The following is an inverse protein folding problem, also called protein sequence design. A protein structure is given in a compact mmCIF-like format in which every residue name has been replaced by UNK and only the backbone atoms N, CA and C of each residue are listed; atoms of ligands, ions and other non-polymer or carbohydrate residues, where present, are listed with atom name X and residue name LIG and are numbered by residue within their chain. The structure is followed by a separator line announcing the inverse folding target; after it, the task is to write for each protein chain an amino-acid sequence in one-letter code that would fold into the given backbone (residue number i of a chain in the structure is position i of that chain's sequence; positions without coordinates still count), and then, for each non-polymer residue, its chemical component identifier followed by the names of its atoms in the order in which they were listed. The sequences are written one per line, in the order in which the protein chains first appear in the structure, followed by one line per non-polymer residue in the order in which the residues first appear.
data_IF_797036215879
#
_entry.id   IF_797036215879
#
_cell.length_a   1.000
_cell.length_b   1.000
_cell.length_c   1.000
_cell.angle_alpha   90.00
_cell.angle_beta   90.00
_cell.angle_gamma   90.00
#
_symmetry.space_group_name_H-M   'P 1'
#
loop_
_entity.id
_entity.type
_entity.pdbx_description
1 polymer ?
#
# COMPACT_ATOMS: atom_id res chain seq x y z
N UNK A 1 16.09 -38.18 17.85
CA UNK A 1 14.94 -38.36 18.41
C UNK A 1 14.46 -37.02 17.09
N UNK A 2 14.24 -36.79 16.39
CA UNK A 2 13.24 -35.57 15.94
C UNK A 2 11.67 -35.03 16.57
N UNK A 3 12.52 -34.14 17.02
CA UNK A 3 10.99 -33.37 17.87
C UNK A 3 9.99 -32.50 16.95
N UNK A 4 8.93 -33.44 17.39
CA UNK A 4 7.38 -32.65 16.91
C UNK A 4 7.25 -31.28 17.14
N UNK A 5 6.69 -30.75 16.39
CA UNK A 5 5.78 -29.14 17.09
C UNK A 5 4.95 -29.49 17.70
N UNK A 6 4.40 -28.43 18.52
CA UNK A 6 3.38 -28.92 19.36
C UNK A 6 2.14 -27.70 18.81
N UNK A 7 1.81 -27.88 18.31
CA UNK A 7 0.60 -27.23 18.06
C UNK A 7 -0.40 -27.96 17.49
N UNK A 8 -1.16 -28.83 18.56
CA UNK A 8 -2.68 -28.96 18.42
C UNK A 8 -3.61 -28.51 18.91
N UNK A 9 -4.42 -28.11 18.25
CA UNK A 9 -5.41 -26.67 19.21
C UNK A 9 -6.37 -25.72 18.28
N UNK A 10 -6.59 -26.70 17.15
CA UNK A 10 -7.67 -26.03 15.75
C UNK A 10 -8.73 -25.04 16.68
N UNK A 11 -8.94 -24.05 17.23
CA UNK A 11 -9.87 -23.55 17.20
C UNK A 11 -10.51 -22.83 15.86
N UNK A 12 -11.83 -23.38 15.43
CA UNK A 12 -12.50 -22.43 14.45
C UNK A 12 -12.92 -21.39 14.98
N UNK A 13 -11.98 -20.21 14.82
CA UNK A 13 -12.43 -18.49 14.87
C UNK A 13 -13.23 -18.49 13.35
N UNK A 14 -14.47 -17.96 13.82
CA UNK A 14 -15.59 -17.20 12.78
C UNK A 14 -15.19 -16.42 12.32
N UNK A 15 -14.52 -16.36 11.01
CA UNK A 15 -14.14 -15.07 10.40
C UNK A 15 -15.55 -14.29 9.97
N UNK A 16 -15.34 -13.27 10.94
CA UNK A 16 -16.23 -11.89 10.36
C UNK A 16 -15.47 -10.56 11.66
N UNK A 17 -15.04 -9.87 10.18
CA UNK A 17 -14.88 -8.74 10.94
C UNK A 17 -15.44 -8.00 11.41
N UNK A 18 -15.37 -7.88 12.77
CA UNK A 18 -16.04 -6.93 14.03
C UNK A 18 -15.87 -5.43 13.25
N UNK A 19 -16.49 -4.89 12.20
CA UNK A 19 -16.55 -3.62 12.14
C UNK A 19 -17.53 -2.84 13.37
N UNK A 20 -16.73 -2.10 13.82
CA UNK A 20 -16.90 -1.26 15.01
C UNK A 20 -17.50 0.17 14.26
N UNK A 21 -19.17 0.08 13.54
CA UNK A 21 -19.57 1.26 12.96
C UNK A 21 -21.05 1.46 13.73
N UNK A 22 -21.20 2.09 14.85
CA UNK A 22 -22.48 2.10 15.60
C UNK A 22 -23.69 3.02 15.03
N UNK A 23 -22.75 4.00 13.77
CA UNK A 23 -23.64 4.68 12.94
C UNK A 23 -24.27 5.04 11.50
N UNK A 24 -24.26 3.42 11.33
CA UNK A 24 -24.27 3.14 9.40
C UNK A 24 -25.38 2.89 9.16
N UNK A 25 -26.14 3.09 8.38
CA UNK A 25 -27.01 2.95 7.57
C UNK A 25 -27.45 1.33 7.37
N UNK A 26 -28.29 0.35 7.55
CA UNK A 26 -27.99 -0.85 6.84
C UNK A 26 -27.91 -0.91 5.60
N UNK A 27 -27.98 -0.17 4.67
CA UNK A 27 -27.81 -0.16 3.50
C UNK A 27 -26.39 0.86 3.04
N UNK A 28 -25.77 1.61 3.65
CA UNK A 28 -24.55 1.59 3.78
C UNK A 28 -23.50 0.15 4.37
N UNK A 29 -23.33 -0.40 5.18
CA UNK A 29 -23.28 -1.63 5.92
C UNK A 29 -23.28 -2.49 4.44
N UNK A 30 -24.25 -2.75 3.51
CA UNK A 30 -24.32 -3.68 2.64
C UNK A 30 -23.43 -3.54 1.33
N UNK A 31 -23.45 -2.16 1.41
CA UNK A 31 -22.11 -1.42 0.07
C UNK A 31 -21.10 -1.93 0.61
N UNK A 32 -20.98 -1.52 1.27
CA UNK A 32 -19.10 -1.75 2.47
C UNK A 32 -19.43 -2.85 1.87
N UNK A 33 -19.95 -4.14 2.69
CA UNK A 33 -19.57 -5.41 2.48
C UNK A 33 -19.42 -5.90 1.17
N UNK A 34 -19.98 -5.84 0.15
CA UNK A 34 -20.13 -5.86 -0.82
C UNK A 34 -18.65 -5.24 -1.56
N UNK A 35 -18.39 -4.28 -1.09
CA UNK A 35 -17.33 -3.65 -2.15
C UNK A 35 -16.00 -4.32 -1.39
N UNK A 36 -15.99 -4.25 0.02
CA UNK A 36 -14.95 -5.43 0.42
C UNK A 36 -14.64 -7.03 -0.29
N UNK A 37 -15.59 -7.54 -0.48
CA UNK A 37 -15.88 -8.53 -1.12
C UNK A 37 -15.62 -8.78 -2.56
N UNK A 38 -15.83 -7.65 -3.57
CA UNK A 38 -15.24 -7.42 -4.66
C UNK A 38 -13.91 -6.94 -4.34
N UNK A 39 -13.39 -6.10 -3.72
CA UNK A 39 -11.91 -5.97 -3.79
C UNK A 39 -10.98 -7.29 -3.51
N UNK A 40 -11.79 -7.74 -2.62
CA UNK A 40 -10.86 -9.43 -2.43
C UNK A 40 -10.83 -10.40 -3.55
N UNK A 41 -11.85 -10.47 -4.41
CA UNK A 41 -12.05 -10.96 -5.47
C UNK A 41 -10.79 -10.32 -6.91
N UNK A 42 -10.64 -9.17 -6.58
CA UNK A 42 -9.34 -8.10 -7.49
C UNK A 42 -8.38 -9.28 -8.38
N UNK A 43 -8.66 -9.25 -9.50
CA UNK A 43 -7.00 -9.43 -10.35
C UNK A 43 -6.61 -8.71 -11.35
N UNK A 44 -5.62 -9.09 -12.18
CA UNK A 44 -5.03 -7.77 -13.11
C UNK A 44 -6.08 -8.12 -14.07
N UNK A 45 -6.97 -9.05 -14.69
CA UNK A 45 -7.77 -9.32 -15.59
C UNK A 45 -9.36 -9.02 -15.42
N UNK A 46 -9.08 -8.57 -13.87
CA UNK A 46 -10.81 -8.35 -13.69
C UNK A 46 -11.03 -6.52 -13.19
N UNK A 47 -9.85 -6.00 -12.46
CA UNK A 47 -9.52 -4.79 -12.35
C UNK A 47 -8.72 -3.77 -12.74
N UNK A 48 -7.76 -4.55 -13.41
CA UNK A 48 -6.57 -3.35 -14.33
C UNK A 48 -7.53 -3.47 -15.69
N UNK A 49 -7.55 -2.13 -16.30
CA UNK A 49 -7.28 -2.03 -17.30
C UNK A 49 -6.35 -2.16 -18.63
N UNK A 50 -6.02 -3.15 -19.07
CA UNK A 50 -4.65 -3.29 -20.22
C UNK A 50 -4.98 -2.60 -21.46
N UNK A 51 -5.71 -1.83 -21.66
CA UNK A 51 -5.96 -1.12 -22.81
C UNK A 51 -5.29 0.50 -22.93
N UNK A 52 -5.42 0.75 -21.81
CA UNK A 52 -5.10 2.25 -21.63
C UNK A 52 -3.53 1.73 -21.40
N UNK A 53 -2.80 0.85 -21.75
CA UNK A 53 -0.97 0.65 -21.79
C UNK A 53 -0.49 0.50 -23.04
N UNK A 54 -1.55 0.07 -24.21
CA UNK A 54 -1.13 -0.62 -25.20
C UNK A 54 0.20 0.71 -26.06
N UNK A 55 -0.26 1.49 -25.51
CA UNK A 55 0.80 3.00 -26.45
C UNK A 55 2.04 2.96 -25.40
N UNK A 56 2.31 1.71 -24.45
CA UNK A 56 3.01 2.27 -23.61
C UNK A 56 2.64 2.09 -21.85
N UNK A 57 3.57 2.21 -20.97
CA UNK A 57 3.39 1.96 -19.72
C UNK A 57 3.81 3.48 -18.95
N UNK A 58 2.64 4.42 -18.90
CA UNK A 58 2.93 5.51 -18.56
C UNK A 58 1.97 5.33 -16.93
N UNK A 59 2.89 6.69 -15.98
CA UNK A 59 2.28 6.81 -14.83
C UNK A 59 1.75 8.63 -15.15
N UNK A 60 0.74 8.80 -14.39
CA UNK A 60 -0.13 9.81 -14.23
C UNK A 60 -0.21 10.14 -12.35
N UNK A 61 0.19 11.23 -12.07
CA UNK A 61 0.70 11.69 -10.52
C UNK A 61 -0.56 13.16 -10.80
N UNK A 62 -1.51 12.44 -9.72
CA UNK A 62 -2.85 13.96 -9.57
C UNK A 62 -2.34 14.92 -9.10
N UNK A 63 -2.78 15.79 -9.83
CA UNK A 63 -2.17 17.46 -9.22
C UNK A 63 -2.60 17.76 -7.72
N UNK A 64 -1.74 18.41 -6.45
CA UNK A 64 -2.22 18.42 -4.94
C UNK A 64 -3.77 19.29 -5.19
N UNK A 65 -4.34 18.99 -4.38
CA UNK A 65 -5.59 20.06 -4.23
C UNK A 65 -5.07 21.26 -2.83
N UNK A 66 -5.86 22.08 -2.62
CA UNK A 66 -5.88 22.72 -1.50
C UNK A 66 -6.17 22.28 -0.23
N UNK A 67 -5.34 21.94 0.83
CA UNK A 67 -5.05 22.02 2.15
C UNK A 67 -4.35 19.76 2.06
N UNK A 68 -4.22 19.62 0.64
CA UNK A 68 -3.10 18.61 0.73
C UNK A 68 -1.75 19.00 1.84
N UNK A 69 -1.87 18.13 2.99
CA UNK A 69 -0.20 17.69 3.50
C UNK A 69 0.06 16.70 3.21
N UNK A 70 1.38 16.71 2.39
CA UNK A 70 2.51 15.54 1.72
C UNK A 70 3.65 15.11 3.12
N UNK A 71 3.15 14.07 3.64
CA UNK A 71 4.49 14.03 4.16
C UNK A 71 6.04 13.91 3.60
N UNK A 72 7.30 14.05 3.63
CA UNK A 72 8.70 13.87 2.90
C UNK A 72 8.35 12.64 2.82
N UNK A 73 8.23 11.61 3.48
CA UNK A 73 8.30 9.52 2.81
C UNK A 73 7.31 10.18 1.46
N UNK A 74 6.53 10.40 1.32
CA UNK A 74 5.34 10.40 0.80
C UNK A 74 6.23 11.24 -1.07
N UNK A 75 6.42 12.44 -0.54
CA UNK A 75 6.78 13.21 -1.38
C UNK A 75 8.05 12.58 -2.27
N UNK A 76 8.72 11.82 -1.41
CA UNK A 76 10.12 11.13 -2.02
C UNK A 76 8.98 10.30 -2.81
N UNK A 77 8.42 9.10 -2.94
CA UNK A 77 7.81 8.60 -3.33
C UNK A 77 7.31 9.26 -4.83
N UNK A 78 7.01 10.17 -4.24
CA UNK A 78 5.86 11.14 -5.70
C UNK A 78 7.24 11.44 -6.70
N UNK A 79 8.34 12.35 -6.07
CA UNK A 79 9.25 12.88 -6.82
C UNK A 79 10.23 11.38 -7.48
N UNK A 80 9.97 10.69 -6.98
CA UNK A 80 10.75 9.06 -7.75
C UNK A 80 10.42 8.81 -9.09
N UNK A 81 9.01 8.62 -8.89
CA UNK A 81 7.98 8.41 -9.81
C UNK A 81 7.94 9.85 -11.08
N UNK A 82 7.94 11.29 -10.56
CA UNK A 82 8.17 11.87 -11.68
C UNK A 82 8.83 12.26 -12.35
N UNK A 83 10.37 11.89 -11.53
CA UNK A 83 11.99 12.12 -12.51
C UNK A 83 12.15 10.92 -13.34
N UNK A 84 11.07 9.97 -13.42
CA UNK A 84 11.42 8.32 -13.65
C UNK A 84 10.59 8.55 -15.09
N UNK A 85 11.16 8.11 -16.30
CA UNK A 85 10.70 7.57 -17.67
C UNK A 85 9.49 7.84 -17.91
N UNK A 86 8.48 6.72 -16.79
CA UNK A 86 7.81 6.34 -16.82
C UNK A 86 6.26 7.57 -16.82
N UNK A 87 6.75 8.37 -16.16
CA UNK A 87 5.71 9.88 -15.56
C UNK A 87 5.05 10.47 -17.27
N UNK A 88 4.44 10.80 -16.80
CA UNK A 88 3.54 11.84 -18.30
C UNK A 88 2.29 12.83 -17.22
N UNK A 89 2.68 14.17 -17.76
CA UNK A 89 1.48 14.95 -16.66
C UNK A 89 0.39 15.13 -17.89
N UNK A 90 -0.12 13.93 -18.78
CA UNK A 90 -1.29 14.03 -19.64
C UNK A 90 -1.93 12.78 -19.10
N UNK A 91 -3.42 12.71 -18.45
CA UNK A 91 -4.03 11.48 -17.80
C UNK A 91 -4.51 10.78 -19.23
N UNK A 92 -4.32 11.24 -20.22
CA UNK A 92 -5.17 10.76 -21.39
C UNK A 92 -4.00 9.46 -21.80
N UNK A 93 -2.74 9.68 -21.46
CA UNK A 93 -1.93 8.53 -22.24
C UNK A 93 -1.28 8.07 -21.08
N UNK A 94 -1.86 8.06 -19.68
CA UNK A 94 -1.58 7.22 -18.74
C UNK A 94 -2.15 5.68 -18.66
N UNK A 95 -1.23 4.95 -18.28
CA UNK A 95 -1.60 3.36 -18.17
C UNK A 95 -1.97 3.25 -16.70
N UNK A 96 -1.12 4.00 -15.41
CA UNK A 96 -1.73 4.17 -14.05
C UNK A 96 -1.10 5.60 -13.35
N UNK A 97 -2.08 5.28 -11.94
CA UNK A 97 -2.54 6.61 -11.74
C UNK A 97 -2.18 6.15 -10.59
N UNK A 98 -1.70 7.70 -9.87
CA UNK A 98 -0.97 7.66 -8.45
C UNK A 98 -1.61 8.94 -8.17
N UNK A 99 -2.31 8.81 -6.53
CA UNK A 99 -2.74 9.84 -5.85
C UNK A 99 -1.79 10.84 -5.58
N UNK A 100 -2.40 12.13 -4.99
CA UNK A 100 -1.52 13.12 -4.20
C UNK A 100 -1.46 12.83 -2.66
N UNK A 101 -3.17 12.58 -2.39
CA UNK A 101 -3.47 12.11 -1.17
C UNK A 101 -2.27 10.88 -0.61
N UNK A 102 -1.81 11.76 0.77
CA UNK A 102 -0.70 10.70 1.37
C UNK A 102 -1.30 9.73 2.62
N UNK A 103 -1.85 8.95 1.77
CA UNK A 103 -2.02 6.92 2.54
C UNK A 103 -1.22 6.46 3.03
N UNK A 104 0.40 6.67 2.92
CA UNK A 104 1.11 6.32 3.60
C UNK A 104 0.70 5.70 5.46
N UNK A 105 0.41 6.52 5.91
CA UNK A 105 0.25 6.43 7.90
C UNK A 105 -1.43 6.30 7.44
N UNK A 106 -1.87 5.15 7.93
CA UNK A 106 -3.51 4.65 8.17
C UNK A 106 -4.09 4.58 9.64
N UNK A 107 -2.23 4.76 10.68
CA UNK A 107 -2.39 4.86 12.03
C UNK A 107 -3.22 6.28 12.46
N UNK A 108 -4.92 6.05 13.04
CA UNK A 108 -5.37 7.11 13.46
C UNK A 108 -4.88 8.07 14.71
N UNK A 109 -3.93 7.83 15.22
CA UNK A 109 -2.74 8.48 16.68
C UNK A 109 -1.61 8.81 15.50
N UNK A 110 -1.44 8.83 14.41
CA UNK A 110 -0.51 9.15 13.67
C UNK A 110 -0.67 10.92 13.36
N UNK A 111 0.37 11.79 13.11
CA UNK A 111 0.71 13.03 12.84
C UNK A 111 0.14 12.96 11.59
N UNK A 112 0.06 12.10 10.96
CA UNK A 112 0.69 11.68 9.29
C UNK A 112 -0.49 11.19 8.86
N UNK A 113 -2.04 10.97 10.06
CA UNK A 113 -3.20 10.70 9.06
C UNK A 113 -4.07 11.53 8.86
N UNK A 114 -4.17 11.38 7.15
CA UNK A 114 -5.23 11.90 6.21
C UNK A 114 -6.32 11.85 6.62
N UNK A 115 -7.11 13.28 6.82
CA UNK A 115 -8.52 12.64 7.20
C UNK A 115 -9.46 13.40 6.08
N UNK A 116 -10.55 11.98 5.70
CA UNK A 116 -11.49 13.04 4.84
C UNK A 116 -10.83 12.17 3.44
N UNK A 117 -10.21 10.85 3.14
CA UNK A 117 -9.37 10.25 2.31
C UNK A 117 -10.58 10.10 1.27
N UNK A 118 -11.40 9.62 1.80
CA UNK A 118 -12.98 9.05 0.42
C UNK A 118 -13.00 10.31 0.10
N UNK A 119 -13.87 11.21 0.76
CA UNK A 119 -14.10 12.21 -0.11
C UNK A 119 -13.02 13.20 -1.11
N UNK A 120 -11.63 13.07 -0.68
CA UNK A 120 -10.71 13.94 -1.93
C UNK A 120 -10.55 12.97 -3.11
N UNK A 121 -10.39 11.66 -2.72
CA UNK A 121 -11.08 10.65 -3.58
C UNK A 121 -11.69 10.55 -5.21
N UNK A 122 -12.62 10.41 -3.91
CA UNK A 122 -13.69 10.84 -5.19
C UNK A 122 -14.24 11.67 -5.71
N UNK A 123 -13.45 12.84 -5.52
CA UNK A 123 -13.63 14.33 -6.03
C UNK A 123 -12.72 14.30 -7.09
N UNK A 124 -11.74 13.15 -7.62
CA UNK A 124 -11.01 13.03 -8.38
C UNK A 124 -11.99 12.32 -10.03
N UNK A 125 -11.25 13.57 -10.78
CA UNK A 125 -12.06 13.33 -12.39
C UNK A 125 -11.69 11.48 -12.73
N UNK A 126 -10.95 11.28 -12.78
CA UNK A 126 -10.45 9.66 -13.42
C UNK A 126 -10.47 8.88 -12.66
N UNK A 127 -11.03 9.11 -11.01
CA UNK A 127 -10.62 7.70 -10.08
C UNK A 127 -11.20 6.41 -10.48
N UNK A 128 -12.28 6.64 -11.60
CA UNK A 128 -13.03 5.40 -12.02
C UNK A 128 -13.08 3.83 -11.01
N UNK A 129 -13.82 4.44 -9.85
CA UNK A 129 -13.66 3.17 -8.75
C UNK A 129 -12.58 2.75 -8.51
N UNK A 130 -11.14 3.13 -8.83
CA UNK A 130 -9.55 2.67 -8.73
C UNK A 130 -9.33 2.07 -9.41
N UNK A 131 -10.03 1.65 -10.65
CA UNK A 131 -9.39 0.91 -11.76
C UNK A 131 -8.00 1.61 -12.35
N UNK A 132 -7.46 1.01 -12.68
CA UNK A 132 -5.72 1.57 -12.72
C UNK A 132 -4.98 2.71 -12.01
N UNK A 133 -5.55 2.75 -10.92
CA UNK A 133 -4.71 3.25 -9.87
C UNK A 133 -3.87 2.42 -8.87
N UNK A 134 -2.75 3.03 -8.21
CA UNK A 134 -1.78 2.70 -7.24
C UNK A 134 -2.24 3.49 -6.26
N UNK A 135 -2.16 2.47 -4.71
CA UNK A 135 -2.06 3.59 -3.50
C UNK A 135 -1.00 3.01 -2.52
N UNK A 136 -0.55 3.71 -2.05
CA UNK A 136 0.65 3.22 -1.46
C UNK A 136 0.40 3.16 0.14
N UNK A 137 0.70 2.14 1.08
CA UNK A 137 0.42 2.27 2.16
C UNK A 137 1.69 1.82 3.11
N UNK A 138 2.57 2.26 3.96
CA UNK A 138 3.69 1.71 4.93
C UNK A 138 3.14 1.37 5.80
N UNK A 139 2.33 2.04 6.47
CA UNK A 139 1.95 2.38 7.95
C UNK A 139 0.20 1.40 8.38
N UNK A 140 0.56 0.40 9.07
CA UNK A 140 -1.45 -0.06 9.12
C UNK A 140 -1.82 0.03 10.54
N UNK A 141 -1.17 0.70 11.61
CA UNK A 141 -1.68 1.41 12.51
C UNK A 141 -0.61 0.78 13.94
N UNK A 142 -0.59 0.94 14.50
CA UNK A 142 -0.19 0.78 15.93
C UNK A 142 -0.58 -0.17 16.79
N UNK A 143 0.46 -1.03 17.28
CA UNK A 143 0.02 -1.96 18.50
C UNK A 143 -1.11 -1.36 19.80
N UNK A 144 -2.37 -1.90 20.41
CA UNK A 144 -3.06 -2.96 19.88
C UNK A 144 -3.14 -2.77 18.59
N UNK A 145 -3.77 -1.75 18.36
CA UNK A 145 -4.43 -1.54 17.35
C UNK A 145 -4.49 -1.43 15.25
N UNK A 146 -3.61 -2.66 15.38
CA UNK A 146 -3.03 -2.66 13.52
C UNK A 146 -4.15 -3.21 13.14
N UNK A 147 -5.15 -2.39 11.95
CA UNK A 147 -5.70 -2.13 11.19
C UNK A 147 -5.28 -2.78 9.49
N UNK A 148 -5.64 -3.71 9.23
CA UNK A 148 -5.77 -4.14 7.60
C UNK A 148 -7.25 -2.85 6.59
N UNK A 149 -7.76 -2.05 7.58
CA UNK A 149 -8.67 -1.45 7.03
C UNK A 149 -8.27 -0.15 6.80
N UNK A 150 -8.16 0.70 5.52
CA UNK A 150 -7.16 1.89 5.08
C UNK A 150 -8.29 3.05 5.83
N UNK A 151 -9.74 2.72 6.12
CA UNK A 151 -10.70 3.96 6.61
C UNK A 151 -11.02 4.05 5.35
N UNK A 152 -11.02 3.57 4.40
CA UNK A 152 -11.99 4.06 3.28
C UNK A 152 -11.78 2.95 2.21
N UNK A 153 -12.80 3.30 1.15
CA UNK A 153 -12.96 1.89 -0.39
C UNK A 153 -11.98 2.53 -0.90
N UNK A 154 -11.03 1.58 -1.15
CA UNK A 154 -9.75 1.49 -2.22
C UNK A 154 -10.70 1.02 -3.37
N UNK A 155 -11.55 -0.08 -3.49
CA UNK A 155 -12.70 0.05 -4.76
C UNK A 155 -11.65 -1.12 -5.73
N UNK A 156 -11.17 -1.14 -7.09
CA UNK A 156 -10.76 -1.83 -7.87
C UNK A 156 -9.09 -1.49 -7.57
N UNK A 157 -8.64 -1.06 -6.93
CA UNK A 157 -7.29 -0.17 -6.93
C UNK A 157 -6.26 -0.91 -6.30
N UNK A 158 -4.85 -0.91 -6.65
CA UNK A 158 -4.06 -1.78 -6.47
C UNK A 158 -3.35 -1.40 -5.15
N UNK A 159 -2.58 -1.97 -4.20
CA UNK A 159 -2.27 -1.32 -2.84
C UNK A 159 -1.10 -1.66 -2.99
N UNK A 160 0.33 -1.25 -2.81
CA UNK A 160 1.64 -1.09 -2.76
C UNK A 160 1.60 -0.80 -1.44
N UNK A 161 1.81 -1.89 -0.90
CA UNK A 161 1.67 -2.16 0.74
C UNK A 161 3.06 -2.64 1.36
N UNK A 162 3.49 -2.20 2.53
CA UNK A 162 4.10 -2.92 3.43
C UNK A 162 3.24 -3.55 4.19
N UNK A 163 4.26 -4.75 4.97
CA UNK A 163 3.96 -5.38 6.08
C UNK A 163 2.46 -6.35 5.50
N UNK A 164 2.29 -6.30 4.24
CA UNK A 164 1.13 -6.76 3.23
C UNK A 164 0.59 -8.64 4.49
N UNK A 165 -0.51 -8.69 4.80
CA UNK A 165 -1.21 -9.58 5.28
C UNK A 165 -1.98 -10.26 4.34
N UNK A 166 -1.40 -11.94 4.69
CA UNK A 166 -1.32 -13.01 3.19
C UNK A 166 -2.66 -12.94 2.99
N UNK A 167 -3.63 -13.04 4.30
CA UNK A 167 -5.14 -13.53 4.17
C UNK A 167 -5.62 -12.41 2.98
N UNK A 168 -5.38 -11.17 2.72
CA UNK A 168 -5.79 -10.08 2.47
C UNK A 168 -4.95 -9.26 0.97
N UNK A 169 -3.72 -9.58 1.30
CA UNK A 169 -2.88 -9.25 -0.56
C UNK A 169 -3.33 -10.29 -1.25
N UNK A 170 -3.45 -9.73 -2.69
CA UNK A 170 -4.08 -9.89 -4.06
C UNK A 170 -3.05 -10.10 -4.75
N UNK A 171 -2.12 -11.59 -5.01
CA UNK A 171 -1.01 -12.45 -5.85
C UNK A 171 -1.46 -11.47 -6.84
N UNK A 172 -0.66 -11.00 -8.07
CA UNK A 172 -0.50 -10.76 -9.32
C UNK A 172 -0.97 -9.46 -9.23
N UNK A 173 -1.58 -9.04 -7.86
CA UNK A 173 -2.40 -7.69 -8.10
C UNK A 173 -1.69 -6.58 -7.38
N UNK A 174 -2.01 -6.66 -5.88
CA UNK A 174 -1.11 -6.07 -4.88
C UNK A 174 0.80 -6.08 -5.45
N UNK A 175 1.30 -5.43 -4.68
CA UNK A 175 2.67 -5.16 -5.19
C UNK A 175 3.36 -5.12 -3.12
N UNK A 176 3.78 -5.90 -2.72
CA UNK A 176 4.20 -6.09 -1.67
C UNK A 176 6.18 -4.99 -1.33
N UNK A 177 5.61 -3.79 -0.35
CA UNK A 177 7.39 -3.52 -0.78
C UNK A 177 7.67 -3.03 0.70
N UNK A 178 9.00 -3.16 0.64
CA UNK A 178 9.83 -3.39 2.13
C UNK A 178 9.31 -1.65 2.98
N UNK A 179 9.17 -1.87 3.93
CA UNK A 179 9.04 -1.16 5.09
C UNK A 179 10.05 -0.31 4.96
N UNK A 180 9.73 1.48 4.42
CA UNK A 180 11.02 2.57 4.77
C UNK A 180 11.19 2.78 5.83
N UNK A 181 12.20 3.60 6.55
CA UNK A 181 11.93 4.61 7.65
C UNK A 181 12.12 5.86 6.89
N UNK A 182 11.77 6.71 7.68
CA UNK A 182 10.93 8.20 7.53
C UNK A 182 12.15 8.98 6.69
N UNK A 183 13.47 8.67 7.25
CA UNK A 183 14.56 9.37 7.12
C UNK A 183 15.47 8.61 6.15
N UNK A 184 14.51 7.37 5.17
CA UNK A 184 15.14 7.25 4.31
C UNK A 184 14.91 7.77 2.93
N UNK A 185 16.81 8.31 2.77
CA UNK A 185 16.79 9.22 1.33
C UNK A 185 16.19 8.47 -0.05
N UNK A 186 15.92 10.07 -0.47
CA UNK A 186 15.66 9.59 -1.78
C UNK A 186 15.94 8.65 -3.15
N UNK A 187 17.54 9.37 -2.72
CA UNK A 187 18.68 8.27 -3.82
C UNK A 187 19.46 7.80 -2.95
N UNK A 188 20.41 6.69 -3.45
CA UNK A 188 21.73 6.39 -2.81
C UNK A 188 22.16 6.54 -1.78
N UNK A 189 22.65 6.46 -0.68
CA UNK A 189 23.22 7.36 0.12
C UNK A 189 24.85 7.62 -0.08
N UNK A 190 25.80 8.31 1.11
CA UNK A 190 27.29 7.94 0.23
C UNK A 190 27.53 6.85 -0.06
N UNK A 191 28.69 6.79 -0.74
CA UNK A 191 29.28 5.38 -1.19
C UNK A 191 29.73 4.43 -0.19
N UNK A 192 29.16 3.09 -0.13
CA UNK A 192 29.36 2.08 1.11
C UNK A 192 31.38 2.31 1.34
N UNK A 193 31.25 2.14 2.27
CA UNK A 193 32.86 2.43 3.06
C UNK A 193 33.35 1.18 2.51
N UNK A 194 32.74 0.32 1.34
CA UNK A 194 33.70 -0.97 1.22
C UNK A 194 34.93 -0.95 -0.34
N UNK A 195 35.94 -0.48 0.85
CA UNK A 195 37.31 -0.43 -0.36
C UNK A 195 37.50 -1.68 -0.69
N UNK A 196 38.12 -1.82 -1.55
CA UNK A 196 38.01 -3.17 -2.97
C UNK A 196 38.65 -4.85 -2.58
N UNK A 197 38.82 -4.68 -1.09
CA UNK A 197 39.13 -5.98 -0.61
C UNK A 197 38.34 -6.40 0.62
N UNK A 198 37.14 -5.74 0.75
CA UNK A 198 36.36 -6.60 1.57
C UNK A 198 35.28 -7.40 1.08
N UNK A 199 35.84 -7.98 0.29
CA UNK A 199 35.05 -9.57 -0.41
C UNK A 199 34.28 -10.35 1.04
N UNK A 200 33.02 -10.42 1.10
CA UNK A 200 32.30 -11.21 2.46
C UNK A 200 32.96 -12.39 2.00
N UNK A 201 32.86 -12.93 2.74
CA UNK A 201 33.20 -14.87 2.69
C UNK A 201 31.75 -15.71 2.05
N UNK A 202 32.46 -16.40 1.24
CA UNK A 202 31.62 -16.90 0.54
C UNK A 202 30.23 -17.39 1.75
N UNK A 203 29.40 -16.83 1.97
CA UNK A 203 28.10 -17.56 2.77
C UNK A 203 27.20 -17.84 1.36
N UNK A 204 26.58 -18.85 2.23
CA UNK A 204 24.96 -20.03 1.26
C UNK A 204 24.09 -18.52 1.19
N UNK A 205 23.85 -17.73 1.86
CA UNK A 205 22.91 -16.57 1.87
C UNK A 205 23.84 -15.49 2.14
N UNK A 206 23.67 -14.33 0.86
CA UNK A 206 24.14 -13.30 0.61
C UNK A 206 23.44 -11.84 1.53
N UNK A 207 22.21 -12.46 2.33
CA UNK A 207 21.53 -11.15 3.53
C UNK A 207 20.52 -12.20 3.90
N UNK A 208 20.43 -11.72 5.32
CA UNK A 208 19.78 -12.01 6.22
C UNK A 208 19.08 -11.10 6.86
N UNK A 209 17.67 -11.32 6.61
CA UNK A 209 17.01 -10.43 7.73
C UNK A 209 16.21 -11.16 8.80
N UNK A 210 16.45 -10.60 10.04
CA UNK A 210 15.01 -10.42 11.31
C UNK A 210 14.53 -9.73 11.54
N UNK A 211 12.73 -10.39 10.97
CA UNK A 211 12.37 -9.22 11.57
C UNK A 211 11.46 -9.14 12.79
N UNK A 212 12.06 -7.81 13.42
CA UNK A 212 10.73 -8.00 14.61
C UNK A 212 9.20 -7.04 14.09
N UNK A 213 8.13 -7.77 14.64
CA UNK A 213 7.12 -7.59 14.51
C UNK A 213 6.45 -6.09 15.43
N UNK A 214 7.65 -5.49 15.68
CA UNK A 214 7.57 -4.39 16.53
C UNK A 214 8.68 -3.24 16.14
N UNK A 215 8.71 -1.88 16.13
CA UNK A 215 9.45 -1.12 15.99
C UNK A 215 9.95 0.02 16.66
N UNK A 216 8.71 -0.56 17.75
CA UNK A 216 9.26 0.01 19.47
C UNK A 216 9.65 -0.90 20.04
N UNK A 217 11.03 -0.63 20.92
CA UNK A 217 11.56 -1.56 21.42
C UNK A 217 12.75 -0.89 23.19
#
# INVERSE_FOLDING_TARGET
QPLEPYLEGGEQEEDSPQLHHQHTSPRERRAIRDNIYRNKRCRMETCFDFSRCQSGFRVYIYPPQRGDEISEAYQKILSSIEESRFHTADPSRACLFVLTVDTLDRDQLSAQFVQNVRTRIHSLPTWNDGRNHLIFNLYSGTWPDYTEDLGFEVGLAMLAKASADVANFRPNFDISIPLFSKDHPLKGGATGYLTLNDAPPSRKYQLVFKGKRYLTG
#
